data_IF_944288023271
#
_entry.id   IF_944288023271
#
_cell.length_a   1.000
_cell.length_b   1.000
_cell.length_c   1.000
_cell.angle_alpha   90.00
_cell.angle_beta   90.00
_cell.angle_gamma   90.00
#
_symmetry.space_group_name_H-M   'P 1'
#
loop_
_entity.id
_entity.type
_entity.pdbx_description
1 polymer ?
#
# COMPACT_ATOMS: atom_id res chain seq x y z
N UNK A 1 -11.53 -9.57 -7.34
CA UNK A 1 -11.37 -8.01 -6.94
C UNK A 1 -10.97 -8.36 -5.37
N UNK A 2 -12.38 -8.39 -4.48
CA UNK A 2 -13.13 -8.66 -3.01
C UNK A 2 -12.42 -9.54 -2.51
N UNK A 3 -12.67 -10.91 -3.16
CA UNK A 3 -11.37 -11.97 -3.04
C UNK A 3 -10.12 -11.92 -2.75
N UNK A 4 -9.39 -11.55 -3.75
CA UNK A 4 -8.00 -10.53 -3.76
C UNK A 4 -7.82 -10.27 -2.88
N UNK A 5 -8.18 -9.19 -2.40
CA UNK A 5 -8.07 -8.21 -1.36
C UNK A 5 -8.31 -8.65 -0.17
N UNK A 6 -9.37 -9.51 -0.06
CA UNK A 6 -9.73 -9.92 1.01
C UNK A 6 -8.88 -11.43 1.43
N UNK A 7 -8.21 -11.99 0.74
CA UNK A 7 -7.13 -13.08 0.67
C UNK A 7 -5.77 -12.45 1.24
N UNK A 8 -5.42 -11.06 0.51
CA UNK A 8 -4.16 -9.78 0.51
C UNK A 8 -4.08 -10.02 2.52
N UNK A 9 -5.10 -9.28 2.96
CA UNK A 9 -5.31 -9.17 4.06
C UNK A 9 -5.06 -9.97 4.97
N UNK A 10 -5.38 -11.10 4.59
CA UNK A 10 -5.70 -12.50 5.91
C UNK A 10 -4.25 -12.84 5.80
N UNK A 11 -3.51 -12.95 4.36
CA UNK A 11 -2.27 -13.42 4.46
C UNK A 11 -1.03 -12.37 5.37
N UNK A 12 -1.38 -11.24 4.85
CA UNK A 12 -0.34 -10.16 5.50
C UNK A 12 -0.51 -9.58 6.93
N UNK A 13 -2.02 -9.59 7.40
CA UNK A 13 -2.21 -9.22 8.53
C UNK A 13 -2.27 -10.85 9.99
N UNK A 14 -2.48 -11.47 9.45
CA UNK A 14 -3.25 -12.45 10.19
C UNK A 14 -1.94 -13.03 11.01
N UNK A 15 -0.04 -13.00 10.19
CA UNK A 15 0.82 -13.55 11.09
C UNK A 15 1.28 -12.22 12.54
N UNK A 16 0.87 -11.07 12.01
CA UNK A 16 1.14 -10.05 13.13
C UNK A 16 0.16 -10.29 14.24
N UNK A 17 -0.84 -10.34 13.53
CA UNK A 17 -2.34 -11.13 14.58
C UNK A 17 -1.93 -12.37 15.86
N UNK A 18 -1.39 -13.67 15.14
CA UNK A 18 -0.37 -14.46 15.71
C UNK A 18 0.73 -14.48 16.75
N UNK A 19 1.54 -13.65 16.11
CA UNK A 19 2.81 -13.21 16.84
C UNK A 19 2.09 -12.31 18.14
N UNK A 20 1.05 -11.23 18.07
CA UNK A 20 1.00 -10.53 19.11
C UNK A 20 0.16 -11.33 20.16
N UNK A 21 -0.69 -12.50 19.53
CA UNK A 21 -1.25 -13.34 20.46
C UNK A 21 -0.07 -14.15 21.29
N UNK A 22 0.54 -14.94 20.66
CA UNK A 22 1.43 -15.63 20.96
C UNK A 22 2.38 -14.60 22.14
N UNK A 23 2.86 -13.33 21.91
CA UNK A 23 3.64 -13.07 23.00
C UNK A 23 2.63 -12.07 24.07
N UNK A 24 1.48 -11.86 24.23
CA UNK A 24 0.51 -11.81 25.25
C UNK A 24 0.65 -13.38 26.62
N UNK A 25 0.52 -14.32 25.27
CA UNK A 25 0.38 -15.48 25.89
C UNK A 25 1.37 -15.89 27.25
N UNK A 26 2.54 -15.75 26.30
CA UNK A 26 3.56 -15.87 26.73
C UNK A 26 4.59 -15.02 28.23
N UNK A 27 3.79 -13.78 27.81
CA UNK A 27 4.52 -12.51 28.49
C UNK A 27 5.65 -12.54 28.65
N UNK A 28 6.10 -12.18 29.70
CA UNK A 28 7.98 -11.20 29.41
C UNK A 28 8.85 -12.83 30.10
N UNK A 29 9.32 -13.20 29.20
CA UNK A 29 10.34 -14.34 28.82
C UNK A 29 11.52 -13.67 29.35
N UNK A 30 12.06 -14.11 30.27
CA UNK A 30 13.44 -14.06 30.55
C UNK A 30 14.91 -14.69 29.82
N UNK A 31 14.39 -15.59 29.23
CA UNK A 31 15.02 -16.73 28.28
C UNK A 31 15.44 -15.50 26.95
N UNK A 32 16.71 -15.19 27.11
CA UNK A 32 17.26 -14.46 25.83
C UNK A 32 17.00 -14.91 24.05
N UNK A 33 16.88 -16.21 24.21
CA UNK A 33 16.49 -17.11 23.16
C UNK A 33 15.30 -16.48 22.84
N UNK A 34 14.68 -17.05 23.18
CA UNK A 34 12.80 -16.61 23.05
C UNK A 34 12.52 -15.15 22.82
N UNK A 35 13.84 -14.59 23.45
CA UNK A 35 13.57 -12.62 22.93
C UNK A 35 13.97 -12.22 21.60
N UNK A 36 15.11 -13.06 21.56
CA UNK A 36 15.48 -12.86 20.19
C UNK A 36 14.99 -13.45 18.74
N UNK A 37 14.11 -14.30 19.17
CA UNK A 37 12.79 -14.98 18.36
C UNK A 37 11.93 -14.22 17.96
N UNK A 38 11.00 -13.63 19.07
CA UNK A 38 10.00 -12.69 19.02
C UNK A 38 10.08 -11.52 18.68
N UNK A 39 11.35 -10.88 18.41
CA UNK A 39 11.82 -9.71 18.08
C UNK A 39 12.27 -9.82 16.72
N UNK A 40 12.67 -11.26 16.26
CA UNK A 40 13.01 -11.38 14.40
C UNK A 40 11.97 -11.57 13.78
N UNK A 41 10.79 -12.68 14.14
CA UNK A 41 9.23 -12.68 13.50
C UNK A 41 8.92 -11.02 14.09
N UNK A 42 8.88 -10.18 14.81
CA UNK A 42 8.10 -8.97 14.73
C UNK A 42 8.47 -8.16 13.68
N UNK A 43 9.96 -7.83 13.41
CA UNK A 43 10.28 -7.40 12.09
C UNK A 43 9.71 -7.90 10.99
N UNK A 44 10.00 -9.26 10.89
CA UNK A 44 9.59 -9.92 9.68
C UNK A 44 8.06 -9.72 9.66
N UNK A 45 7.06 -9.77 10.40
CA UNK A 45 5.50 -9.88 10.45
C UNK A 45 5.46 -8.37 9.96
N UNK A 46 6.26 -7.03 10.61
CA UNK A 46 6.32 -5.61 10.52
C UNK A 46 6.00 -5.41 9.26
N UNK A 47 7.09 -6.53 8.06
CA UNK A 47 7.52 -6.29 6.88
C UNK A 47 6.11 -6.64 5.90
N UNK A 48 5.35 -7.71 6.17
CA UNK A 48 4.10 -8.16 6.03
C UNK A 48 2.77 -7.00 6.00
N UNK A 49 2.79 -6.92 6.94
CA UNK A 49 1.93 -5.50 7.69
C UNK A 49 2.15 -4.19 6.96
N UNK A 50 2.84 -4.00 6.17
CA UNK A 50 3.29 -2.82 5.49
C UNK A 50 3.32 -2.55 4.39
N UNK A 51 3.51 -4.19 3.72
CA UNK A 51 3.03 -4.61 2.38
C UNK A 51 1.45 -4.57 2.16
N UNK A 52 1.04 -4.69 3.15
CA UNK A 52 -0.57 -4.81 3.45
C UNK A 52 -0.87 -3.42 2.69
N UNK A 53 -0.44 -2.27 3.46
CA UNK A 53 -0.87 -1.34 2.87
C UNK A 53 -0.76 -0.81 1.54
N UNK A 54 0.53 -1.45 0.77
CA UNK A 54 0.73 -0.84 -0.74
C UNK A 54 0.30 -1.87 -1.58
N UNK A 55 -0.32 -3.16 -1.12
CA UNK A 55 -1.07 -3.95 -2.02
C UNK A 55 -2.18 -3.94 -2.60
N UNK A 56 -3.32 -3.22 -2.53
CA UNK A 56 -4.19 -3.01 -2.44
C UNK A 56 -4.37 -2.20 -4.03
N UNK A 57 -3.35 -1.11 -3.86
CA UNK A 57 -3.35 -0.16 -5.01
C UNK A 57 -2.79 -1.54 -6.65
N UNK A 58 -1.83 -2.23 -6.17
CA UNK A 58 -1.16 -3.46 -7.48
C UNK A 58 -2.86 -4.36 -7.56
N UNK A 59 -3.42 -4.82 -6.89
CA UNK A 59 -4.74 -5.76 -6.91
C UNK A 59 -5.64 -5.04 -8.04
N UNK A 60 -5.96 -3.95 -7.38
CA UNK A 60 -7.28 -3.08 -8.11
C UNK A 60 -6.21 -2.41 -9.59
N UNK A 61 -4.89 -1.67 -9.36
CA UNK A 61 -4.35 -2.03 -10.82
C UNK A 61 -4.05 -3.11 -12.23
N UNK A 62 -3.89 -4.54 -11.35
CA UNK A 62 -3.87 -5.88 -12.06
C UNK A 62 -5.36 -6.58 -12.54
N UNK A 63 -5.83 -6.63 -10.96
CA UNK A 63 -7.47 -7.67 -11.56
C UNK A 63 -8.70 -5.88 -12.01
N UNK A 64 -8.45 -5.25 -12.05
CA UNK A 64 -9.76 -4.19 -12.41
C UNK A 64 -9.58 -3.35 -13.50
N UNK A 65 -9.90 -3.91 -14.48
CA UNK A 65 -10.19 -2.96 -16.43
C UNK A 65 -10.62 -1.73 -15.96
N UNK A 66 -11.47 -1.63 -15.11
CA UNK A 66 -12.44 0.38 -15.02
C UNK A 66 -11.51 0.90 -14.00
N UNK A 67 -10.91 0.21 -12.94
CA UNK A 67 -9.54 1.32 -12.45
C UNK A 67 -8.58 1.71 -13.20
N UNK A 68 -7.84 0.81 -14.13
CA UNK A 68 -6.78 1.37 -15.08
C UNK A 68 -7.73 2.29 -15.82
N UNK A 69 -8.78 2.14 -16.50
CA UNK A 69 -9.12 2.80 -17.59
C UNK A 69 -9.26 4.46 -17.04
N UNK A 70 -9.67 4.58 -15.88
CA UNK A 70 -9.83 5.58 -14.93
C UNK A 70 -8.88 6.77 -14.72
N UNK A 71 -7.87 5.66 -13.78
CA UNK A 71 -6.11 5.94 -13.42
C UNK A 71 -5.59 6.83 -15.19
N UNK A 72 -6.05 6.14 -16.02
CA UNK A 72 -5.31 6.72 -17.37
C UNK A 72 -6.08 8.07 -18.05
N UNK A 73 -7.17 7.76 -17.94
CA UNK A 73 -7.90 8.60 -18.01
C UNK A 73 -7.53 10.21 -16.98
N UNK A 74 -7.45 10.23 -16.34
CA UNK A 74 -6.96 11.19 -14.81
C UNK A 74 -5.49 11.70 -15.17
N UNK A 75 -4.54 10.66 -15.74
CA UNK A 75 -3.45 10.81 -15.75
C UNK A 75 -3.57 12.11 -17.56
N UNK A 76 -3.90 11.51 -18.09
CA UNK A 76 -4.06 12.39 -19.78
C UNK A 76 -5.34 13.69 -19.54
N UNK A 77 -5.90 13.70 -18.69
CA UNK A 77 -6.62 15.07 -18.27
C UNK A 77 -5.92 15.80 -17.28
N UNK A 78 -5.07 15.27 -16.57
CA UNK A 78 -4.17 16.18 -15.62
C UNK A 78 -2.97 16.84 -16.64
N UNK A 79 -2.41 16.11 -17.53
CA UNK A 79 -1.33 16.18 -18.91
C UNK A 79 -2.13 17.18 -19.99
N UNK A 80 -3.44 17.76 -20.80
CA UNK A 80 -3.95 18.35 -20.79
C UNK A 80 -4.62 19.29 -20.68
N UNK A 81 -4.82 19.65 -19.06
CA UNK A 81 -5.07 20.62 -18.46
C UNK A 81 -4.07 21.46 -18.25
N UNK A 82 -3.03 20.76 -17.57
CA UNK A 82 -1.52 21.60 -17.57
C UNK A 82 -0.71 22.14 -18.75
N UNK A 83 -0.99 21.53 -20.02
CA UNK A 83 -0.76 21.85 -21.59
C UNK A 83 -1.88 23.27 -21.73
N UNK A 84 -2.85 23.24 -21.68
CA UNK A 84 -3.67 23.98 -21.55
C UNK A 84 -3.37 24.76 -21.51
N UNK A 85 -3.35 25.18 -19.58
CA UNK A 85 -2.80 26.39 -18.94
C UNK A 85 -1.61 26.86 -19.10
N UNK A 86 -0.33 26.12 -19.49
CA UNK A 86 0.67 27.29 -20.56
C UNK A 86 0.56 27.97 -21.74
N UNK A 87 -0.24 27.16 -22.27
CA UNK A 87 -0.54 27.91 -23.65
C UNK A 87 -1.12 29.62 -23.59
N UNK A 88 -2.21 29.43 -22.65
CA UNK A 88 -3.25 31.01 -21.75
C UNK A 88 -2.23 32.08 -21.29
N UNK A 89 -0.65 31.18 -20.46
CA UNK A 89 -0.01 32.06 -20.21
C UNK A 89 1.06 32.72 -20.85
N UNK A 90 1.12 31.58 -22.08
CA UNK A 90 2.02 32.23 -23.18
C UNK A 90 1.47 33.00 -23.94
N UNK A 91 0.10 32.98 -24.67
CA UNK A 91 -0.58 34.19 -25.35
C UNK A 91 -0.47 35.52 -24.38
N UNK A 92 -0.63 35.37 -22.86
CA UNK A 92 -0.50 36.65 -22.02
C UNK A 92 0.51 37.46 -21.86
N UNK A 93 1.90 36.64 -21.81
CA UNK A 93 3.22 37.14 -22.36
C UNK A 93 3.46 37.55 -23.22
N UNK A 94 2.92 37.53 -24.77
CA UNK A 94 3.31 38.39 -25.97
C UNK A 94 2.39 39.32 -26.09
N UNK A 95 1.43 40.11 -25.45
CA UNK A 95 0.87 41.08 -25.32
C UNK A 95 0.88 42.16 -24.55
N UNK A 96 2.34 41.69 -24.10
CA UNK A 96 3.23 43.00 -22.88
C UNK A 96 4.08 43.59 -23.90
#
# INVERSE_FOLDING_TARGET
>A
MILAEALSEVIFVTPTCILNLVNYLIGNSSDPFTVALISFFRNLTGIFYYIHFVSPFYIYFCASKRFRQQLIYVLFKVHYNRWRHQRVVDVANIDI
#
